data_IF_957701953409
#
_entry.id   IF_957701953409
#
_cell.length_a   1.000
_cell.length_b   1.000
_cell.length_c   1.000
_cell.angle_alpha   90.00
_cell.angle_beta   90.00
_cell.angle_gamma   90.00
#
_symmetry.space_group_name_H-M   'P 1'
#
loop_
_entity.id
_entity.type
_entity.pdbx_description
1 polymer ?
#
# COMPACT_ATOMS: atom_id res chain seq x y z
N UNK A 1 -35.35 -27.25 -20.53
CA UNK A 1 -35.04 -26.06 -20.95
C UNK A 1 -33.50 -26.17 -20.92
N UNK A 2 -32.61 -25.83 -22.09
CA UNK A 2 -31.29 -25.47 -22.18
C UNK A 2 -31.11 -24.12 -22.15
N UNK A 3 -29.97 -23.82 -21.55
CA UNK A 3 -29.50 -22.43 -21.34
C UNK A 3 -28.58 -22.36 -22.48
N UNK A 4 -28.53 -21.55 -23.47
CA UNK A 4 -27.95 -21.26 -24.44
C UNK A 4 -26.46 -21.15 -24.40
N UNK A 5 -25.34 -21.42 -24.92
CA UNK A 5 -23.92 -21.59 -24.78
C UNK A 5 -23.76 -20.35 -25.52
N UNK A 6 -24.10 -18.63 -24.96
CA UNK A 6 -23.53 -17.82 -25.51
C UNK A 6 -22.55 -17.56 -25.56
N UNK A 7 -21.55 -17.66 -26.97
CA UNK A 7 -19.86 -17.87 -26.88
C UNK A 7 -20.01 -15.76 -26.18
N UNK A 8 -19.41 -15.49 -25.19
CA UNK A 8 -19.26 -14.72 -24.30
C UNK A 8 -17.41 -14.23 -24.54
N UNK A 9 -16.77 -14.00 -25.15
CA UNK A 9 -15.29 -13.65 -25.89
C UNK A 9 -15.78 -12.68 -26.22
N UNK A 10 -16.16 -11.60 -25.90
CA UNK A 10 -15.89 -10.16 -25.76
C UNK A 10 -15.16 -9.84 -24.53
N UNK A 11 -13.67 -9.49 -24.51
CA UNK A 11 -12.57 -8.61 -23.75
C UNK A 11 -13.61 -7.69 -23.43
N UNK A 12 -14.12 -7.41 -22.31
CA UNK A 12 -15.00 -6.09 -21.74
C UNK A 12 -13.88 -5.78 -21.02
N UNK A 13 -13.07 -4.86 -21.62
CA UNK A 13 -12.33 -4.12 -20.64
C UNK A 13 -12.49 -3.58 -18.90
N UNK A 14 -12.00 -4.51 -18.09
CA UNK A 14 -12.17 -4.16 -16.81
C UNK A 14 -11.40 -3.03 -16.52
N UNK A 15 -11.86 -1.92 -16.37
CA UNK A 15 -10.69 -0.58 -15.57
C UNK A 15 -9.79 -1.00 -14.39
N UNK A 16 -9.87 -1.96 -13.98
CA UNK A 16 -9.40 -2.66 -13.07
C UNK A 16 -8.60 -4.27 -13.34
N UNK A 17 -8.54 -4.32 -14.31
CA UNK A 17 -7.67 -5.55 -14.66
C UNK A 17 -6.41 -5.25 -14.41
N UNK A 18 -5.69 -6.18 -13.97
CA UNK A 18 -4.34 -6.27 -13.87
C UNK A 18 -3.81 -6.26 -15.55
N UNK A 19 -2.54 -5.62 -15.53
CA UNK A 19 -1.78 -4.69 -16.54
C UNK A 19 -0.80 -6.56 -17.35
N UNK A 20 -0.32 -6.52 -18.64
CA UNK A 20 0.32 -7.34 -18.68
C UNK A 20 1.72 -7.84 -17.73
N UNK A 21 2.36 -8.61 -18.02
CA UNK A 21 3.55 -8.74 -17.25
C UNK A 21 4.49 -8.66 -17.82
N UNK A 22 5.52 -7.93 -17.02
CA UNK A 22 6.63 -7.51 -17.62
C UNK A 22 8.06 -7.80 -16.78
N UNK A 23 8.92 -8.37 -17.63
CA UNK A 23 10.07 -8.27 -17.34
C UNK A 23 10.63 -7.32 -16.07
N UNK A 24 11.18 -7.70 -15.17
CA UNK A 24 11.75 -6.64 -13.91
C UNK A 24 10.45 -6.43 -13.24
N UNK A 25 9.47 -6.41 -13.63
CA UNK A 25 8.29 -5.71 -12.76
C UNK A 25 7.94 -6.74 -11.50
N UNK A 26 8.24 -6.56 -10.13
CA UNK A 26 7.00 -7.42 -9.26
C UNK A 26 5.38 -7.49 -9.43
N UNK A 27 4.81 -6.24 -9.32
CA UNK A 27 3.39 -6.62 -9.79
C UNK A 27 2.84 -6.12 -11.28
N UNK A 28 1.56 -6.20 -11.35
CA UNK A 28 0.84 -6.00 -13.06
C UNK A 28 0.10 -4.58 -12.74
N UNK A 29 0.33 -4.17 -11.16
CA UNK A 29 -0.44 -2.64 -10.97
C UNK A 29 0.30 -1.45 -12.23
N UNK A 30 -0.49 -0.53 -12.30
CA UNK A 30 0.07 0.79 -13.16
C UNK A 30 1.36 1.93 -12.10
N UNK A 31 1.18 1.75 -10.84
CA UNK A 31 1.52 2.47 -9.99
C UNK A 31 3.61 2.43 -10.17
N UNK A 32 3.50 0.48 -10.48
CA UNK A 32 5.02 0.43 -10.30
C UNK A 32 5.47 0.52 -11.35
N UNK A 33 4.79 0.78 -12.27
CA UNK A 33 5.16 0.99 -14.19
C UNK A 33 5.70 2.71 -14.07
N UNK A 34 5.07 3.49 -13.48
CA UNK A 34 5.32 4.71 -13.75
C UNK A 34 6.31 4.91 -13.14
N UNK A 35 6.73 4.70 -11.97
CA UNK A 35 8.13 4.50 -11.70
C UNK A 35 9.33 4.06 -12.11
N UNK A 36 8.87 2.77 -12.39
CA UNK A 36 10.10 2.27 -13.20
C UNK A 36 10.12 2.37 -14.48
N UNK A 37 9.46 3.63 -15.26
CA UNK A 37 9.39 4.22 -16.32
C UNK A 37 10.33 5.48 -15.81
N UNK A 38 10.32 5.91 -14.60
CA UNK A 38 11.34 6.76 -14.77
C UNK A 38 10.56 8.44 -14.35
N UNK A 39 9.31 8.14 -14.76
CA UNK A 39 8.20 9.05 -15.26
C UNK A 39 7.89 9.73 -13.16
N UNK A 40 7.55 11.00 -12.72
CA UNK A 40 6.90 11.44 -11.96
C UNK A 40 6.48 11.32 -11.28
N UNK A 41 6.14 10.43 -10.47
CA UNK A 41 4.66 9.45 -10.45
C UNK A 41 3.61 10.50 -9.29
N UNK A 42 2.59 10.89 -10.01
CA UNK A 42 1.64 12.13 -8.52
C UNK A 42 0.72 11.30 -7.59
N UNK A 43 0.82 11.20 -6.58
CA UNK A 43 -0.46 10.45 -5.94
C UNK A 43 -1.10 11.41 -4.95
N UNK A 44 -2.88 10.73 -4.58
CA UNK A 44 -3.49 11.18 -3.83
C UNK A 44 -3.17 10.46 -2.82
N UNK A 45 -3.81 11.20 -1.43
CA UNK A 45 -4.47 10.28 -0.10
C UNK A 45 -5.78 10.25 -0.24
N UNK A 46 -6.41 9.41 -0.11
CA UNK A 46 -8.15 9.10 -0.05
C UNK A 46 -8.34 8.73 1.64
N UNK A 47 -8.92 9.18 2.59
CA UNK A 47 -9.34 9.36 3.74
C UNK A 47 -10.83 8.62 3.33
N UNK A 48 -10.70 7.27 3.74
CA UNK A 48 -12.34 6.38 4.14
C UNK A 48 -13.28 7.00 4.36
N UNK A 49 -14.81 7.25 3.90
CA UNK A 49 -15.61 7.88 4.60
C UNK A 49 -16.59 6.86 5.40
N UNK A 50 -17.03 7.28 6.59
CA UNK A 50 -17.97 7.32 7.65
C UNK A 50 -19.11 6.73 7.26
N UNK A 51 -19.27 5.66 6.33
CA UNK A 51 -20.32 5.73 5.44
C UNK A 51 -20.34 4.19 4.90
N UNK A 52 -21.52 3.55 4.63
CA UNK A 52 -21.60 2.02 3.72
C UNK A 52 -22.07 2.81 2.37
N UNK A 53 -22.21 3.84 1.86
CA UNK A 53 -22.57 4.32 0.57
C UNK A 53 -20.87 4.22 -0.15
N UNK A 54 -20.86 3.52 -1.15
CA UNK A 54 -20.10 3.45 -1.76
C UNK A 54 -19.36 4.97 -2.77
N UNK A 55 -20.39 5.48 -3.14
CA UNK A 55 -20.28 6.75 -3.96
C UNK A 55 -19.92 7.69 -3.58
N UNK A 56 -19.63 7.50 -2.57
CA UNK A 56 -18.93 8.84 -1.60
C UNK A 56 -17.45 8.52 -1.91
N UNK A 57 -16.59 7.27 -1.67
CA UNK A 57 -15.53 7.15 -2.64
C UNK A 57 -15.33 7.13 -3.91
N UNK A 58 -16.21 7.24 -4.93
CA UNK A 58 -16.16 7.18 -6.15
C UNK A 58 -16.11 9.15 -6.60
N UNK A 59 -17.01 9.59 -5.88
CA UNK A 59 -16.90 11.00 -5.51
C UNK A 59 -15.95 11.69 -5.33
N UNK A 60 -15.03 11.47 -4.07
CA UNK A 60 -14.09 11.46 -3.97
C UNK A 60 -13.02 11.27 -5.17
N UNK A 61 -12.54 9.88 -5.37
CA UNK A 61 -12.02 9.73 -6.48
C UNK A 61 -11.52 10.81 -7.45
N UNK A 62 -13.12 10.86 -8.24
CA UNK A 62 -13.02 11.69 -9.48
C UNK A 62 -12.88 12.99 -9.72
N UNK A 63 -12.34 13.76 -8.35
CA UNK A 63 -11.51 14.51 -8.13
C UNK A 63 -9.91 15.18 -8.72
N UNK A 64 -9.55 13.51 -8.85
CA UNK A 64 -8.53 13.34 -9.52
C UNK A 64 -8.03 12.96 -10.65
N UNK A 65 -9.63 12.81 -11.42
CA UNK A 65 -9.38 12.32 -12.58
C UNK A 65 -8.29 12.96 -13.50
N UNK A 66 -7.66 12.20 -14.11
CA UNK A 66 -6.51 12.45 -15.43
C UNK A 66 -5.37 13.18 -14.43
N UNK A 67 -4.90 13.59 -13.63
CA UNK A 67 -3.73 14.46 -12.98
C UNK A 67 -3.49 13.22 -11.66
N UNK A 68 -3.43 12.00 -11.40
CA UNK A 68 -3.16 11.21 -10.59
C UNK A 68 -2.82 9.76 -11.21
N UNK A 69 -1.65 8.92 -10.68
CA UNK A 69 -0.98 7.75 -11.01
C UNK A 69 -1.40 6.99 -10.11
N UNK A 70 -2.25 6.86 -8.55
CA UNK A 70 -2.36 6.21 -7.76
C UNK A 70 -2.70 6.93 -6.70
N UNK A 71 -3.59 6.11 -5.63
CA UNK A 71 -4.42 6.61 -4.38
C UNK A 71 -3.95 5.52 -3.46
N UNK A 72 -3.36 6.31 -2.56
CA UNK A 72 -3.61 5.44 -1.17
C UNK A 72 -4.93 5.78 -0.32
N UNK A 73 -5.31 4.40 -0.08
CA UNK A 73 -6.54 4.21 0.82
C UNK A 73 -5.82 4.11 1.95
N UNK A 74 -5.99 4.77 3.03
CA UNK A 74 -5.76 4.74 4.40
C UNK A 74 -6.26 3.61 5.12
N UNK A 75 -5.94 3.27 6.25
CA UNK A 75 -6.57 1.95 7.43
C UNK A 75 -6.74 3.04 8.83
N UNK A 76 -7.61 3.50 8.88
CA UNK A 76 -7.77 3.98 10.13
C UNK A 76 -6.60 5.30 10.33
N UNK A 77 -6.82 6.01 10.01
CA UNK A 77 -6.31 7.27 9.72
C UNK A 77 -6.34 7.87 10.95
N UNK A 78 -4.91 8.37 12.21
CA UNK A 78 -5.04 8.90 13.23
C UNK A 78 -5.61 7.99 14.48
N UNK A 79 -5.76 6.68 14.20
CA UNK A 79 -6.78 5.52 14.93
C UNK A 79 -8.34 5.87 15.21
N UNK A 80 -8.46 5.86 14.10
CA UNK A 80 -10.40 6.46 14.17
C UNK A 80 -10.86 5.15 13.06
N UNK A 81 -12.26 4.97 12.90
CA UNK A 81 -13.35 3.83 13.09
C UNK A 81 -13.16 4.57 11.01
N UNK A 82 -13.02 3.73 10.30
CA UNK A 82 -13.59 4.26 9.00
C UNK A 82 -13.78 3.22 8.00
N UNK A 83 -14.46 3.18 6.65
CA UNK A 83 -14.29 2.17 5.79
C UNK A 83 -13.10 1.31 6.03
N UNK A 84 -12.79 0.17 5.48
CA UNK A 84 -11.79 -0.74 5.51
C UNK A 84 -10.56 -0.48 4.07
N UNK A 85 -9.58 -0.20 4.70
CA UNK A 85 -9.12 -0.01 3.62
C UNK A 85 -8.81 -0.88 2.10
N UNK A 86 -8.83 -1.88 2.12
CA UNK A 86 -9.32 -3.15 1.36
C UNK A 86 -10.06 -2.90 0.37
N UNK A 87 -11.65 -2.38 1.12
CA UNK A 87 -12.58 -2.31 0.36
C UNK A 87 -12.67 -1.13 -0.40
N UNK A 88 -12.03 0.21 0.52
CA UNK A 88 -11.84 1.11 -0.80
C UNK A 88 -10.84 1.03 -1.70
N UNK A 89 -9.58 0.05 -1.67
CA UNK A 89 -9.22 -0.39 -3.13
C UNK A 89 -9.68 -1.20 -3.79
N UNK A 90 -10.61 -2.13 -3.03
CA UNK A 90 -11.82 -2.52 -4.14
C UNK A 90 -12.58 -1.83 -4.61
N UNK A 91 -12.81 -0.90 -4.48
CA UNK A 91 -13.92 0.22 -5.24
C UNK A 91 -13.10 0.98 -6.20
N UNK A 92 -12.12 1.59 -5.93
CA UNK A 92 -10.78 1.98 -6.86
C UNK A 92 -10.67 1.08 -7.83
N UNK A 93 -10.09 -0.19 -7.10
CA UNK A 93 -9.56 -0.59 -8.70
C UNK A 93 -11.13 -1.05 -9.74
N UNK A 94 -11.87 -1.37 -8.75
CA UNK A 94 -13.10 -1.82 -9.75
C UNK A 94 -13.55 -0.18 -10.50
N UNK A 95 -13.56 1.16 -10.71
CA UNK A 95 -13.21 2.34 -11.33
C UNK A 95 -12.20 2.68 -12.30
N UNK A 96 -11.03 1.44 -11.78
CA UNK A 96 -9.98 1.79 -12.85
C UNK A 96 -8.70 2.81 -12.11
N UNK A 97 -8.97 3.06 -10.83
CA UNK A 97 -7.22 3.80 -10.36
C UNK A 97 -6.47 2.52 -9.88
N UNK A 98 -5.11 3.13 -9.40
CA UNK A 98 -4.52 2.05 -9.16
C UNK A 98 -4.15 2.31 -7.52
N UNK A 99 -4.75 1.81 -6.80
CA UNK A 99 -4.85 1.96 -5.44
C UNK A 99 -3.47 1.36 -4.70
N UNK A 100 -3.05 2.14 -3.99
CA UNK A 100 -2.15 1.84 -2.51
C UNK A 100 -3.14 1.63 -1.27
N UNK A 101 -2.92 0.26 -1.07
CA UNK A 101 -3.66 0.06 0.07
C UNK A 101 -2.68 0.20 1.81
N UNK A 102 -2.90 0.94 2.55
CA UNK A 102 -2.18 0.94 3.42
C UNK A 102 -2.77 0.09 4.94
N UNK A 103 -1.97 -0.61 5.13
CA UNK A 103 -2.05 -1.65 6.48
C UNK A 103 -1.55 -0.88 7.58
N UNK A 104 -1.89 -0.71 8.55
CA UNK A 104 -1.82 -0.64 9.86
C UNK A 104 -1.35 -1.87 10.80
N UNK A 105 -0.38 -1.98 11.34
CA UNK A 105 -0.40 -3.11 12.43
C UNK A 105 -1.00 -2.81 13.91
N UNK A 106 -1.70 -1.34 14.23
CA UNK A 106 -2.01 -1.15 15.21
C UNK A 106 -3.43 -2.15 15.81
N UNK A 107 -3.74 -2.45 14.89
CA UNK A 107 -5.26 -2.98 14.98
C UNK A 107 -5.76 -4.99 14.74
N UNK A 108 -4.14 -4.82 14.30
CA UNK A 108 -5.08 -6.11 13.61
C UNK A 108 -3.63 -7.55 13.39
N UNK A 109 -3.53 -8.46 13.65
CA UNK A 109 -2.59 -9.30 14.17
C UNK A 109 -2.16 -10.02 12.59
N UNK A 110 -0.96 -10.73 12.26
CA UNK A 110 -0.81 -11.68 11.33
C UNK A 110 -1.40 -12.41 10.82
N UNK A 111 -2.64 -12.94 11.19
CA UNK A 111 -3.79 -13.61 11.07
C UNK A 111 -4.73 -12.98 9.90
N UNK A 112 -5.38 -11.65 10.50
CA UNK A 112 -5.93 -10.68 10.15
C UNK A 112 -5.20 -10.09 8.92
N UNK A 113 -4.31 -9.59 8.52
CA UNK A 113 -2.73 -9.15 7.86
C UNK A 113 -2.89 -10.28 6.89
N UNK A 114 -2.73 -11.43 6.76
CA UNK A 114 -2.41 -12.04 5.92
C UNK A 114 -3.36 -12.53 4.87
N UNK A 115 -4.97 -12.36 5.63
CA UNK A 115 -5.90 -12.55 5.08
C UNK A 115 -6.45 -11.40 4.25
N UNK A 116 -5.87 -10.65 4.97
CA UNK A 116 -6.33 -9.08 3.62
C UNK A 116 -5.51 -8.96 2.41
N UNK A 117 -4.11 -9.31 3.02
CA UNK A 117 -2.99 -9.62 1.58
C UNK A 117 -3.55 -10.59 0.61
N UNK A 118 -4.19 -11.35 0.62
CA UNK A 118 -5.12 -12.38 -0.29
C UNK A 118 -6.07 -11.97 -0.78
N UNK A 119 -6.79 -11.54 0.03
CA UNK A 119 -7.96 -10.91 -0.37
C UNK A 119 -7.82 -9.72 -1.72
N UNK A 120 -6.98 -8.23 -1.01
CA UNK A 120 -6.32 -7.50 -2.00
C UNK A 120 -5.99 -7.86 -3.43
N UNK A 121 -5.30 -9.12 -3.35
CA UNK A 121 -4.53 -9.98 -4.75
C UNK A 121 -5.47 -10.45 -5.66
N UNK A 122 -6.42 -10.88 -4.94
CA UNK A 122 -8.07 -11.72 -5.66
C UNK A 122 -8.85 -10.33 -5.93
N UNK A 123 -8.53 -9.11 -5.58
CA UNK A 123 -8.89 -7.89 -5.95
C UNK A 123 -8.17 -6.85 -7.03
N UNK A 124 -7.36 -7.47 -7.45
CA UNK A 124 -6.23 -7.09 -8.25
C UNK A 124 -5.34 -5.45 -7.53
N UNK A 125 -4.97 -5.73 -6.31
CA UNK A 125 -4.42 -5.02 -5.75
C UNK A 125 -3.00 -4.83 -5.39
N UNK A 126 -2.48 -4.30 -6.34
CA UNK A 126 -0.79 -4.49 -6.50
C UNK A 126 -0.14 -3.61 -6.01
N UNK A 127 -0.62 -2.78 -4.73
CA UNK A 127 0.36 -1.73 -3.79
C UNK A 127 0.20 -1.73 -2.99
N UNK A 128 0.75 -2.19 -1.93
CA UNK A 128 0.69 -1.86 -0.30
C UNK A 128 1.34 -1.07 0.26
N UNK A 129 1.54 -0.13 1.14
CA UNK A 129 2.24 0.91 1.98
C UNK A 129 2.27 0.12 3.78
N UNK A 130 3.01 -0.92 4.04
CA UNK A 130 3.09 -0.80 5.42
C UNK A 130 3.50 -0.23 6.47
N UNK A 131 2.70 -0.06 7.41
CA UNK A 131 2.46 0.92 8.55
C UNK A 131 2.86 0.11 10.14
N UNK A 132 3.64 0.81 11.20
CA UNK A 132 3.47 0.20 12.31
C UNK A 132 2.07 0.98 12.59
N UNK A 133 1.26 2.05 12.56
CA UNK A 133 -0.10 2.73 12.93
C UNK A 133 0.79 3.99 14.22
N UNK A 134 -0.71 4.68 14.46
CA UNK A 134 -0.08 5.15 15.11
C UNK A 134 -0.82 4.60 16.65
N UNK A 135 -0.53 4.81 17.60
CA UNK A 135 -1.22 4.25 19.03
C UNK A 135 -2.64 4.59 19.11
N UNK A 136 -3.71 3.62 19.54
CA UNK A 136 -5.19 4.04 19.66
C UNK A 136 -5.46 4.95 20.41
N UNK A 137 -4.81 5.83 21.55
CA UNK A 137 -4.81 6.83 22.00
C UNK A 137 -4.82 7.74 22.13
N UNK A 138 -4.78 8.42 20.72
CA UNK A 138 -4.83 9.55 19.62
C UNK A 138 -6.29 9.01 19.07
N UNK A 139 -7.06 8.25 18.92
CA UNK A 139 -7.89 8.06 18.17
C UNK A 139 -9.29 8.21 18.80
N UNK A 140 -10.52 7.98 18.13
CA UNK A 140 -11.76 7.95 19.13
C UNK A 140 -12.41 6.51 20.03
N UNK A 141 -11.19 5.63 19.79
CA UNK A 141 -11.21 4.23 20.93
C UNK A 141 -10.21 4.30 21.60
N UNK A 142 -9.21 4.95 22.35
CA UNK A 142 -8.53 4.97 22.86
C UNK A 142 -8.69 3.73 24.43
N UNK A 143 -9.66 3.07 24.64
CA UNK A 143 -9.31 2.13 25.40
C UNK A 143 -10.20 0.15 24.37
N UNK A 144 -9.78 0.52 23.35
CA UNK A 144 -9.67 -0.17 22.03
C UNK A 144 -7.93 -1.30 22.87
N UNK A 145 -7.79 -2.84 22.39
CA UNK A 145 -6.35 -3.45 22.62
C UNK A 145 -5.88 -2.78 21.48
N UNK A 146 -4.62 -2.50 22.01
CA UNK A 146 -3.53 -2.38 20.70
C UNK A 146 -3.30 -3.66 20.34
N UNK A 147 -2.69 -4.19 19.03
CA UNK A 147 -2.53 -5.17 18.72
C UNK A 147 -1.16 -5.15 18.35
N UNK A 148 -0.73 -4.41 17.63
CA UNK A 148 0.99 -4.41 17.45
C UNK A 148 1.62 -5.39 17.44
N UNK A 149 1.15 -6.64 17.09
CA UNK A 149 1.93 -8.08 16.51
C UNK A 149 3.00 -8.09 15.67
N UNK A 150 3.20 -7.19 14.66
CA UNK A 150 4.02 -6.80 13.53
C UNK A 150 4.53 -5.35 13.85
N UNK A 151 4.94 -5.24 13.06
CA UNK A 151 5.52 -3.52 12.99
C UNK A 151 5.75 -3.14 11.53
N UNK A 152 6.06 -2.18 11.01
CA UNK A 152 6.39 -1.66 9.50
C UNK A 152 7.23 -3.07 8.65
N UNK A 153 8.30 -2.95 9.54
CA UNK A 153 9.15 -3.63 9.03
C UNK A 153 9.14 -4.83 8.92
N UNK A 154 8.71 -5.21 10.06
CA UNK A 154 8.38 -7.03 10.17
C UNK A 154 7.22 -7.40 9.18
N UNK A 155 6.26 -6.54 8.71
CA UNK A 155 5.15 -6.34 7.61
C UNK A 155 5.55 -6.28 6.57
N UNK A 156 6.52 -5.53 6.00
CA UNK A 156 7.07 -5.98 4.93
C UNK A 156 7.93 -7.45 4.62
N UNK A 157 8.81 -7.76 5.72
CA UNK A 157 8.65 -8.67 5.18
C UNK A 157 8.05 -10.27 5.49
N UNK A 158 7.16 -10.10 5.99
CA UNK A 158 5.76 -10.93 6.23
C UNK A 158 5.16 -10.68 4.50
N UNK A 159 5.18 -9.79 3.76
CA UNK A 159 4.31 -9.52 2.36
C UNK A 159 5.58 -9.41 1.24
N UNK A 160 6.96 -9.58 1.62
CA UNK A 160 8.14 -10.30 0.84
C UNK A 160 7.93 -12.09 0.74
N UNK A 161 7.96 -12.41 2.07
CA UNK A 161 7.65 -13.62 2.46
C UNK A 161 6.27 -14.31 1.31
N UNK A 162 4.97 -13.99 1.80
CA UNK A 162 4.23 -14.17 0.93
C UNK A 162 4.29 -14.22 -0.47
N UNK A 163 4.85 -12.92 -1.05
CA UNK A 163 5.13 -12.62 -2.61
C UNK A 163 6.39 -13.66 -3.08
N UNK A 164 7.36 -13.95 -2.34
CA UNK A 164 8.45 -14.10 -3.38
C UNK A 164 8.80 -15.51 -2.60
N UNK A 165 8.00 -16.46 -2.34
CA UNK A 165 7.97 -17.32 -1.16
C UNK A 165 6.88 -18.76 -1.76
N UNK A 166 5.56 -18.17 -1.66
CA UNK A 166 4.48 -18.41 -2.26
C UNK A 166 4.04 -18.84 -0.17
N UNK A 167 4.22 -19.00 0.83
CA UNK A 167 3.86 -19.24 1.96
C UNK A 167 3.66 -18.24 2.82
N UNK A 168 2.31 -18.64 3.59
CA UNK A 168 2.28 -17.83 5.03
C UNK A 168 3.42 -18.22 6.10
N UNK A 169 3.02 -17.28 7.15
CA UNK A 169 4.00 -17.14 8.35
C UNK A 169 4.34 -18.95 8.97
N UNK A 170 3.47 -19.35 8.89
CA UNK A 170 2.71 -20.87 9.45
C UNK A 170 4.10 -21.79 8.57
N UNK A 171 4.43 -21.55 7.65
CA UNK A 171 5.01 -22.20 6.21
C UNK A 171 3.70 -22.85 5.05
N UNK A 172 2.58 -22.92 5.45
CA UNK A 172 1.33 -23.29 4.28
C UNK A 172 1.82 -22.52 3.39
N UNK A 173 1.17 -23.30 2.11
CA UNK A 173 1.71 -23.33 1.05
C UNK A 173 0.51 -22.09 -0.06
N UNK A 174 1.14 -21.11 -0.02
CA UNK A 174 -0.32 -20.21 -1.08
C UNK A 174 -0.20 -20.50 -2.74
N UNK A 175 -1.35 -21.07 -2.74
CA UNK A 175 -1.00 -21.72 -4.51
C UNK A 175 -1.08 -20.72 -5.38
N UNK A 176 -1.58 -19.13 -5.47
CA UNK A 176 -1.57 -18.24 -5.95
C UNK A 176 -0.90 -17.07 -4.93
N UNK A 177 0.28 -16.56 -4.87
CA UNK A 177 0.73 -15.41 -4.30
C UNK A 177 0.10 -14.17 -4.75
N UNK A 178 0.12 -13.40 -3.85
CA UNK A 178 -0.25 -11.91 -4.43
C UNK A 178 0.80 -11.68 -5.00
N UNK A 179 0.82 -10.69 -5.95
CA UNK A 179 2.49 -10.20 -7.06
C UNK A 179 2.18 -8.34 -5.87
N UNK A 180 2.46 -8.39 -4.93
CA UNK A 180 2.46 -6.59 -4.21
C UNK A 180 3.69 -5.67 -4.43
N UNK A 181 3.57 -4.76 -4.90
CA UNK A 181 4.62 -4.06 -4.84
C UNK A 181 4.54 -2.71 -3.82
N UNK A 182 5.80 -3.63 -2.69
CA UNK A 182 5.68 -3.23 -0.71
C UNK A 182 6.37 -1.76 -0.72
N UNK A 183 5.93 -0.33 0.11
CA UNK A 183 6.26 0.55 0.23
C UNK A 183 6.19 0.63 1.78
N UNK A 184 6.61 1.44 2.07
CA UNK A 184 6.81 2.22 3.64
C UNK A 184 6.52 3.49 4.06
N UNK A 185 6.63 3.92 5.22
CA UNK A 185 6.40 5.43 5.21
C UNK A 185 7.67 5.90 5.83
N UNK A 186 8.17 6.97 6.13
CA UNK A 186 9.20 7.71 7.44
C UNK A 186 9.19 8.90 7.07
N UNK A 187 9.27 9.61 8.54
CA UNK A 187 8.96 10.68 9.02
C UNK A 187 10.27 10.85 9.66
N UNK A 188 10.98 12.04 8.44
CA UNK A 188 12.44 12.32 9.08
C UNK A 188 12.82 13.33 10.03
N UNK A 189 11.35 14.09 10.12
CA UNK A 189 11.02 15.60 10.86
C UNK A 189 10.63 14.78 12.45
N UNK A 190 10.82 13.57 13.04
CA UNK A 190 10.52 13.34 14.50
C UNK A 190 12.09 13.23 15.19
N UNK A 191 12.16 13.76 16.51
CA UNK A 191 13.22 13.29 16.66
C UNK A 191 13.32 11.69 17.82
N UNK A 192 14.56 11.23 17.15
CA UNK A 192 15.73 11.11 16.77
C UNK A 192 16.20 11.43 15.90
N UNK A 193 16.47 12.58 15.17
CA UNK A 193 16.23 12.48 13.77
C UNK A 193 17.48 12.08 12.84
N UNK A 194 18.50 11.45 13.36
CA UNK A 194 20.03 11.15 13.11
C UNK A 194 19.67 9.41 13.03
N UNK A 195 18.79 9.15 13.65
CA UNK A 195 18.24 7.70 13.72
C UNK A 195 17.42 7.48 12.38
N UNK A 196 16.88 8.55 12.08
CA UNK A 196 15.84 8.09 10.56
C UNK A 196 16.36 7.73 9.43
N UNK A 197 17.46 7.93 9.16
CA UNK A 197 18.26 7.63 7.79
C UNK A 197 18.70 5.45 8.15
N UNK A 198 19.05 5.64 9.38
CA UNK A 198 19.10 3.65 9.84
C UNK A 198 17.97 3.25 9.87
N UNK A 199 16.48 4.14 10.09
CA UNK A 199 15.65 3.60 10.45
C UNK A 199 14.43 3.43 8.59
N UNK A 200 15.40 4.03 8.06
CA UNK A 200 14.60 3.82 6.41
C UNK A 200 15.75 2.62 5.84
N UNK A 201 17.15 3.12 6.19
CA UNK A 201 18.18 1.60 5.95
C UNK A 201 17.37 0.22 6.20
N UNK A 202 16.78 0.16 7.65
CA UNK A 202 16.59 -1.15 7.90
C UNK A 202 15.15 -2.02 6.83
N UNK A 203 14.16 -0.66 6.93
CA UNK A 203 12.93 -0.84 5.99
C UNK A 203 13.70 -1.72 4.52
N UNK A 204 14.23 -0.67 3.80
CA UNK A 204 14.82 -0.90 2.82
C UNK A 204 15.63 -2.17 2.87
N UNK A 205 15.81 -2.54 3.46
CA UNK A 205 17.05 -4.28 3.63
C UNK A 205 15.61 -5.12 4.06
N UNK A 206 14.60 -4.61 4.77
CA UNK A 206 13.46 -5.54 4.64
C UNK A 206 12.74 -6.20 3.50
N UNK A 207 13.17 -5.28 2.65
CA UNK A 207 12.67 -4.96 0.48
C UNK A 207 11.53 -4.12 0.81
N UNK A 208 11.41 -3.19 1.12
CA UNK A 208 10.31 -1.99 0.68
C UNK A 208 10.82 -2.02 -0.48
N UNK A 209 10.25 -1.64 -1.56
CA UNK A 209 9.68 -1.33 -2.93
C UNK A 209 9.87 0.22 -3.10
N UNK A 210 9.72 0.99 -2.45
CA UNK A 210 8.77 2.45 -2.17
C UNK A 210 8.85 2.99 -0.64
N UNK A 211 9.28 4.26 -0.73
CA UNK A 211 9.39 4.77 0.13
C UNK A 211 8.52 6.08 0.11
N UNK A 212 7.49 6.48 1.29
CA UNK A 212 6.88 7.63 1.40
C UNK A 212 6.70 8.23 2.29
N UNK A 213 7.23 9.52 2.49
CA UNK A 213 7.97 10.73 3.49
C UNK A 213 6.40 10.97 4.18
N UNK A 214 6.39 11.01 5.27
CA UNK A 214 5.34 12.36 5.98
C UNK A 214 5.44 13.31 5.44
N UNK A 215 4.11 14.59 5.31
CA UNK A 215 4.56 15.71 4.64
C UNK A 215 5.33 16.83 5.33
N UNK A 216 5.79 17.45 4.71
CA UNK A 216 6.91 18.66 5.21
C UNK A 216 6.82 20.07 4.55
N UNK A 217 7.20 20.93 5.68
CA UNK A 217 6.78 22.32 5.43
C UNK A 217 8.66 22.61 5.84
N UNK A 218 9.15 22.04 6.02
CA UNK A 218 10.51 22.33 6.67
C UNK A 218 11.90 21.51 5.47
N UNK A 219 11.71 22.44 4.41
CA UNK A 219 12.36 22.09 3.37
C UNK A 219 13.84 22.09 3.52
N UNK A 220 14.78 22.52 4.65
CA UNK A 220 15.98 22.47 4.44
C UNK A 220 16.23 20.88 4.86
N UNK A 221 15.21 20.45 6.21
CA UNK A 221 15.57 19.60 6.92
C UNK A 221 15.54 18.55 6.12
N UNK A 222 14.45 18.23 4.94
CA UNK A 222 13.83 17.35 4.03
C UNK A 222 15.46 17.54 3.45
N UNK A 223 15.88 18.49 2.63
CA UNK A 223 17.20 18.21 2.02
C UNK A 223 18.50 17.50 2.80
N UNK A 224 18.85 17.81 3.56
CA UNK A 224 19.72 17.22 4.45
C UNK A 224 19.17 15.32 4.69
N UNK A 225 17.96 15.13 4.81
CA UNK A 225 17.65 13.80 4.91
C UNK A 225 17.95 13.09 3.57
N UNK A 226 17.61 13.71 2.57
CA UNK A 226 17.49 12.87 1.24
C UNK A 226 19.16 13.09 0.88
N UNK A 227 19.94 14.18 0.90
CA UNK A 227 21.53 14.18 0.66
C UNK A 227 21.88 13.35 1.73
N UNK A 228 21.74 12.78 2.62
CA UNK A 228 22.18 11.32 3.42
C UNK A 228 21.86 9.84 2.84
N UNK A 229 20.51 10.52 2.24
CA UNK A 229 19.67 8.64 1.58
C UNK A 229 20.40 8.50 0.81
N UNK A 230 21.09 9.34 -0.26
CA UNK A 230 21.86 9.63 -1.41
C UNK A 230 23.00 8.81 -1.12
N UNK A 231 23.81 9.86 -0.03
CA UNK A 231 24.93 9.16 0.16
C UNK A 231 25.44 8.18 0.52
N UNK A 232 24.06 7.50 1.43
CA UNK A 232 24.15 5.69 1.62
C UNK A 232 23.50 5.37 0.47
N UNK A 233 23.64 5.36 -0.95
CA UNK A 233 23.37 5.03 -1.75
C UNK A 233 21.85 3.91 -1.57
N UNK A 234 21.12 4.64 -0.92
CA UNK A 234 18.88 4.46 -0.83
C UNK A 234 18.49 4.32 -1.47
N UNK A 235 18.73 5.28 -2.45
CA UNK A 235 17.77 5.47 -3.66
C UNK A 235 17.98 5.11 -4.65
N UNK A 236 18.51 4.25 -5.09
CA UNK A 236 19.40 2.77 -5.81
C UNK A 236 18.52 1.98 -5.55
N UNK A 237 18.00 1.66 -4.36
CA UNK A 237 17.45 0.46 -4.12
C UNK A 237 16.07 0.51 -3.70
N UNK A 238 14.99 1.69 -3.81
CA UNK A 238 13.91 1.81 -3.39
C UNK A 238 13.54 3.08 -4.02
N UNK A 239 12.29 3.69 -4.47
CA UNK A 239 11.71 4.44 -5.40
C UNK A 239 11.47 5.51 -4.07
N UNK A 240 11.32 6.71 -3.96
CA UNK A 240 11.00 7.81 -3.14
C UNK A 240 10.33 8.94 -4.07
#
# INVERSE_FOLDING_TARGET
MSIPETNNQAYTYRPGELLPELEGHISRGRFERVLRNGDFAVTAELAPPDSTDRNEVFEQAALFDGCIDAINATDGSGANCHMSSVVVCALLSYIGYSPIMQISCRDKNRIAIQGDLLGAGALSICNVLALTGDDVSVGDHPEAKRVFDLDSISLITLIKKIRDEGSFLSGRTITNPPQMFVGTSINPFVPPVESKILQLEKKINAGADFIQTQYCFDMPMLKDFMSKTVDKGLTEKAFF
#
